data_IF_044175800432
#
_entry.id   IF_044175800432
#
_cell.length_a   1.000
_cell.length_b   1.000
_cell.length_c   1.000
_cell.angle_alpha   90.00
_cell.angle_beta   90.00
_cell.angle_gamma   90.00
#
_symmetry.space_group_name_H-M   'P 1'
#
loop_
_entity.id
_entity.type
_entity.pdbx_description
1 polymer ?
#
# COMPACT_ATOMS: atom_id res chain seq x y z
N UNK A 1 -12.59 -3.23 9.12
CA UNK A 1 -11.88 -1.90 8.77
C UNK A 1 -10.55 -2.15 9.51
N UNK A 2 -9.34 -3.00 8.79
CA UNK A 2 -8.02 -2.93 9.43
C UNK A 2 -7.41 -1.69 9.24
N UNK A 3 -7.14 -1.21 10.19
CA UNK A 3 -6.53 -0.42 10.00
C UNK A 3 -4.93 0.05 9.66
N UNK A 4 -4.32 0.10 8.35
CA UNK A 4 -2.72 -0.32 8.17
C UNK A 4 -1.74 0.32 8.95
N UNK A 5 -1.04 -0.55 9.30
CA UNK A 5 -0.19 -0.21 10.53
C UNK A 5 1.23 0.11 10.18
N UNK A 6 2.22 1.14 10.04
CA UNK A 6 3.76 0.70 9.85
C UNK A 6 4.43 -0.56 9.63
N UNK A 7 5.09 -0.59 8.95
CA UNK A 7 5.83 -2.11 9.24
C UNK A 7 6.19 -2.04 10.71
N UNK A 8 6.24 -3.03 11.17
CA UNK A 8 6.77 -3.79 12.85
C UNK A 8 6.08 -2.71 13.96
N UNK A 9 4.80 -2.29 13.38
CA UNK A 9 4.07 -2.11 14.41
C UNK A 9 3.02 -3.24 14.57
N UNK A 10 3.01 -3.66 15.60
CA UNK A 10 2.01 -4.49 15.89
C UNK A 10 0.33 -4.02 16.56
N UNK A 11 -0.71 -4.53 16.77
CA UNK A 11 -1.70 -4.05 17.05
C UNK A 11 -1.48 -4.60 19.21
N UNK A 12 -1.65 -3.69 19.64
CA UNK A 12 -1.51 -3.79 20.97
C UNK A 12 -2.81 -4.73 21.56
N UNK A 13 -1.41 -6.20 22.40
CA UNK A 13 -1.94 -7.20 22.63
C UNK A 13 -3.73 -7.26 23.39
N UNK A 14 -3.93 -6.22 24.03
CA UNK A 14 -5.28 -5.61 24.40
C UNK A 14 -6.27 -5.61 23.80
N UNK A 15 -5.64 -4.95 22.63
CA UNK A 15 -6.99 -4.70 21.70
C UNK A 15 -7.07 -6.07 20.91
N UNK A 16 -5.90 -7.12 20.46
CA UNK A 16 -5.95 -8.27 19.72
C UNK A 16 -7.45 -9.48 20.54
N UNK A 17 -6.83 -9.12 22.56
CA UNK A 17 -7.85 -10.07 22.74
C UNK A 17 -9.05 -9.72 23.06
N UNK A 18 -9.51 -8.26 22.88
CA UNK A 18 -10.73 -8.01 23.07
C UNK A 18 -11.16 -7.88 21.52
N UNK A 19 -10.90 -7.77 20.61
CA UNK A 19 -10.90 -8.39 19.24
C UNK A 19 -11.60 -9.96 18.99
N UNK A 20 -10.75 -10.52 19.78
CA UNK A 20 -10.97 -11.75 19.63
C UNK A 20 -12.89 -12.67 20.63
N UNK A 21 -12.58 -11.80 21.46
CA UNK A 21 -13.47 -11.65 22.12
C UNK A 21 -14.54 -10.90 21.43
N UNK A 22 -14.74 -10.29 20.61
CA UNK A 22 -15.97 -9.77 19.59
C UNK A 22 -16.02 -10.50 18.73
N UNK A 23 -15.17 -11.30 18.02
CA UNK A 23 -15.34 -12.63 17.09
C UNK A 23 -16.03 -13.51 17.40
N UNK A 24 -15.66 -13.99 18.91
CA UNK A 24 -15.83 -15.53 19.59
C UNK A 24 -17.58 -15.33 19.78
N UNK A 25 -17.84 -13.62 19.97
CA UNK A 25 -19.55 -13.30 19.79
C UNK A 25 -20.32 -13.22 18.79
N UNK A 26 -19.49 -13.05 17.40
CA UNK A 26 -20.44 -13.04 16.29
C UNK A 26 -20.02 -14.74 15.86
N UNK A 27 -19.28 -15.44 16.07
CA UNK A 27 -19.65 -16.90 15.92
C UNK A 27 -20.90 -17.76 16.28
N UNK A 28 -20.75 -17.00 17.86
CA UNK A 28 -22.01 -17.29 18.71
C UNK A 28 -23.25 -17.54 18.07
N UNK A 29 -23.17 -16.33 18.04
CA UNK A 29 -24.79 -15.37 17.01
C UNK A 29 -24.98 -15.90 15.81
N UNK A 30 -23.88 -16.77 14.91
CA UNK A 30 -23.92 -17.35 13.60
C UNK A 30 -24.48 -17.93 13.96
N UNK A 31 -24.04 -19.36 15.24
CA UNK A 31 -24.49 -20.71 15.39
C UNK A 31 -25.99 -20.77 16.18
N UNK A 32 -26.31 -19.23 16.81
CA UNK A 32 -27.65 -19.32 17.07
C UNK A 32 -28.51 -19.23 16.25
N UNK A 33 -28.36 -18.29 15.08
CA UNK A 33 -28.89 -18.43 13.89
C UNK A 33 -29.05 -19.53 13.04
N UNK A 34 -28.64 -20.26 13.32
CA UNK A 34 -28.29 -21.85 12.17
C UNK A 34 -29.35 -22.77 13.03
N UNK A 35 -28.75 -22.56 14.89
CA UNK A 35 -29.73 -23.62 15.31
C UNK A 35 -31.28 -23.46 15.54
N UNK A 36 -31.46 -21.95 15.75
CA UNK A 36 -32.76 -21.47 15.56
C UNK A 36 -33.40 -21.15 14.59
N UNK A 37 -33.14 -21.27 13.12
CA UNK A 37 -32.63 -21.12 11.74
C UNK A 37 -35.12 -21.02 11.52
N UNK A 38 -35.21 -22.42 11.62
CA UNK A 38 -36.20 -23.18 11.80
C UNK A 38 -37.38 -22.18 12.19
N UNK A 39 -37.57 -21.66 13.30
CA UNK A 39 -38.11 -20.82 14.45
C UNK A 39 -38.32 -19.75 14.15
N UNK A 40 -37.18 -18.86 14.17
CA UNK A 40 -36.32 -17.33 13.91
C UNK A 40 -37.04 -17.17 11.86
N UNK A 41 -37.52 -17.75 11.05
CA UNK A 41 -37.77 -17.71 10.03
C UNK A 41 -39.05 -16.90 9.63
N UNK A 42 -39.47 -16.22 8.68
CA UNK A 42 -40.44 -15.72 8.93
C UNK A 42 -41.66 -16.64 7.98
N UNK A 43 -42.79 -16.83 8.58
CA UNK A 43 -43.71 -18.51 8.52
C UNK A 43 -43.53 -19.66 8.84
N UNK A 44 -43.03 -19.64 9.83
CA UNK A 44 -42.15 -21.08 10.52
C UNK A 44 -43.61 -21.46 10.62
N UNK A 45 -44.55 -20.89 11.43
CA UNK A 45 -45.99 -21.74 11.75
C UNK A 45 -46.96 -22.29 9.91
N UNK A 46 -46.72 -21.98 8.71
CA UNK A 46 -46.83 -22.12 7.59
C UNK A 46 -45.98 -23.53 7.00
N UNK A 47 -44.95 -23.55 7.35
CA UNK A 47 -43.82 -24.21 7.28
C UNK A 47 -43.35 -25.71 8.22
N UNK A 48 -43.88 -25.37 9.27
CA UNK A 48 -44.64 -25.92 10.54
C UNK A 48 -45.45 -27.20 10.09
N UNK A 49 -46.89 -26.35 10.09
CA UNK A 49 -48.07 -26.60 9.43
C UNK A 49 -47.95 -27.55 8.42
N UNK A 50 -47.23 -27.55 7.51
CA UNK A 50 -47.30 -28.01 6.22
C UNK A 50 -46.32 -29.68 6.42
N UNK A 51 -44.91 -29.64 7.23
CA UNK A 51 -44.65 -30.94 7.64
C UNK A 51 -45.37 -31.64 8.64
N UNK A 52 -46.82 -31.04 9.47
CA UNK A 52 -47.44 -32.14 10.25
C UNK A 52 -48.32 -32.34 8.91
N UNK A 53 -48.85 -31.49 8.22
CA UNK A 53 -49.71 -32.31 7.21
C UNK A 53 -49.20 -33.46 6.54
N UNK A 54 -47.94 -33.25 5.88
CA UNK A 54 -47.04 -34.19 5.22
C UNK A 54 -47.02 -35.42 5.75
N UNK A 55 -46.62 -35.36 6.91
CA UNK A 55 -46.70 -36.32 7.85
C UNK A 55 -48.05 -37.50 8.37
N UNK A 56 -49.35 -36.52 8.44
CA UNK A 56 -50.22 -37.22 8.67
C UNK A 56 -50.75 -37.92 7.30
N UNK A 57 -50.47 -37.41 6.01
CA UNK A 57 -50.64 -37.83 4.46
C UNK A 57 -49.84 -38.98 4.35
N UNK A 58 -48.46 -39.15 4.87
CA UNK A 58 -47.19 -40.11 4.71
C UNK A 58 -47.99 -41.27 5.71
N UNK A 59 -48.17 -41.20 6.96
CA UNK A 59 -48.88 -41.95 8.17
C UNK A 59 -50.12 -42.68 7.17
N UNK A 60 -51.31 -41.95 6.33
CA UNK A 60 -52.30 -42.75 6.14
C UNK A 60 -51.89 -43.22 4.98
N UNK A 61 -51.27 -42.60 4.06
CA UNK A 61 -50.83 -44.00 3.06
C UNK A 61 -50.40 -44.91 3.09
N UNK A 62 -49.58 -45.48 4.16
CA UNK A 62 -48.61 -46.27 4.72
C UNK A 62 -49.58 -47.01 5.24
N UNK A 63 -50.97 -46.92 5.55
CA UNK A 63 -51.95 -47.63 5.93
C UNK A 63 -52.08 -47.48 7.85
N UNK A 64 -51.22 -46.54 8.52
CA UNK A 64 -50.50 -46.78 9.64
C UNK A 64 -51.48 -45.54 10.51
N UNK A 65 -51.66 -45.56 11.81
CA UNK A 65 -52.76 -44.23 12.51
C UNK A 65 -51.54 -42.58 12.31
N UNK A 66 -52.49 -41.85 12.33
CA UNK A 66 -51.67 -40.42 12.20
C UNK A 66 -51.19 -40.38 13.24
N UNK A 67 -49.67 -39.73 13.58
CA UNK A 67 -49.06 -39.69 14.66
C UNK A 67 -49.51 -38.49 15.61
N UNK A 68 -50.11 -39.56 16.63
CA UNK A 68 -50.18 -38.46 17.93
C UNK A 68 -49.67 -37.59 18.96
N UNK A 69 -47.53 -37.42 18.37
CA UNK A 69 -46.90 -37.23 19.11
C UNK A 69 -47.09 -35.19 19.03
N UNK A 70 -46.15 -34.93 19.57
CA UNK A 70 -45.58 -33.40 19.73
C UNK A 70 -45.31 -33.51 18.40
N UNK A 71 -46.31 -31.73 17.57
CA UNK A 71 -46.59 -31.38 16.61
C UNK A 71 -45.39 -30.59 16.25
N UNK A 72 -44.57 -30.54 15.10
CA UNK A 72 -43.86 -29.52 14.53
C UNK A 72 -44.06 -28.26 14.90
N UNK A 73 -45.48 -27.47 15.58
CA UNK A 73 -46.37 -26.42 15.26
C UNK A 73 -45.53 -25.86 16.65
N UNK A 74 -46.00 -27.04 17.72
CA UNK A 74 -45.65 -27.02 19.09
C UNK A 74 -43.99 -26.90 19.46
N UNK A 75 -43.60 -27.66 18.41
CA UNK A 75 -41.79 -27.59 19.03
C UNK A 75 -41.43 -26.50 18.77
N UNK A 76 -41.60 -26.05 17.31
CA UNK A 76 -40.71 -24.30 16.67
C UNK A 76 -41.57 -23.57 17.13
N UNK A 77 -43.04 -23.27 17.81
CA UNK A 77 -43.60 -22.38 18.59
C UNK A 77 -42.79 -22.22 19.80
N UNK A 78 -42.46 -23.34 20.45
CA UNK A 78 -41.73 -23.55 21.86
C UNK A 78 -39.99 -22.78 21.63
N UNK A 79 -39.54 -23.28 20.42
CA UNK A 79 -37.94 -22.74 20.36
C UNK A 79 -37.68 -21.47 19.89
N UNK A 80 -38.89 -20.75 19.04
CA UNK A 80 -38.90 -19.48 18.64
C UNK A 80 -38.91 -18.44 20.12
N UNK A 81 -39.90 -18.43 20.84
CA UNK A 81 -39.37 -18.15 22.68
C UNK A 81 -38.19 -17.80 22.96
N UNK A 82 -37.39 -19.19 23.06
CA UNK A 82 -36.50 -19.49 23.54
C UNK A 82 -34.97 -18.61 22.17
N UNK A 83 -35.13 -18.91 21.05
CA UNK A 83 -34.68 -18.44 19.93
C UNK A 83 -34.10 -16.82 20.02
N UNK A 84 -35.49 -16.61 20.21
CA UNK A 84 -35.46 -15.12 19.75
C UNK A 84 -34.68 -14.17 21.26
N UNK A 85 -35.11 -14.51 22.46
CA UNK A 85 -34.24 -14.45 23.57
C UNK A 85 -32.68 -14.52 23.39
N UNK A 86 -32.23 -15.77 22.83
CA UNK A 86 -30.84 -15.86 22.88
C UNK A 86 -30.14 -15.15 21.57
N UNK A 87 -30.74 -14.87 20.62
CA UNK A 87 -30.23 -13.68 19.84
C UNK A 87 -30.31 -12.58 20.30
N UNK A 88 -31.11 -11.92 20.48
CA UNK A 88 -30.89 -10.29 21.79
C UNK A 88 -30.18 -10.24 22.60
N UNK A 89 -30.13 -11.28 23.43
CA UNK A 89 -28.77 -11.58 24.56
C UNK A 89 -27.61 -11.64 23.97
N UNK A 90 -27.23 -12.75 22.78
CA UNK A 90 -26.17 -12.04 21.63
C UNK A 90 -25.88 -11.02 21.14
N UNK A 91 -26.68 -9.91 20.48
CA UNK A 91 -26.45 -9.09 20.04
C UNK A 91 -26.61 -7.64 20.89
N UNK A 92 -26.83 -7.39 22.31
CA UNK A 92 -26.23 -7.09 23.57
C UNK A 92 -25.16 -7.33 24.02
N UNK A 93 -24.64 -8.85 23.99
CA UNK A 93 -23.04 -9.31 24.21
C UNK A 93 -21.87 -8.74 23.15
N UNK A 94 -22.48 -8.93 21.35
CA UNK A 94 -21.94 -8.02 20.54
C UNK A 94 -21.71 -6.78 21.18
N UNK A 95 -22.87 -5.80 21.23
CA UNK A 95 -22.25 -4.48 21.45
C UNK A 95 -21.49 -4.26 22.35
N UNK A 96 -21.29 -4.93 23.76
CA UNK A 96 -21.06 -4.92 24.59
C UNK A 96 -19.37 -4.59 24.42
N UNK A 97 -18.51 -6.07 23.80
CA UNK A 97 -17.47 -6.71 23.11
C UNK A 97 -17.36 -5.39 22.21
N UNK A 98 -18.25 -4.88 21.39
CA UNK A 98 -17.51 -3.68 20.66
C UNK A 98 -17.09 -2.46 21.16
N UNK A 99 -17.76 -2.18 21.97
CA UNK A 99 -17.18 -1.28 23.67
C UNK A 99 -15.95 -1.12 24.03
N UNK A 100 -16.05 -2.41 24.27
CA UNK A 100 -14.40 -3.26 24.71
C UNK A 100 -13.27 -2.83 23.91
N UNK A 101 -13.68 -3.25 22.58
CA UNK A 101 -12.58 -2.92 21.50
C UNK A 101 -12.08 -1.86 21.47
N UNK A 102 -13.28 -0.57 21.37
CA UNK A 102 -12.86 0.82 21.31
C UNK A 102 -12.03 1.65 22.70
N UNK A 103 -12.41 0.50 23.74
CA UNK A 103 -12.11 1.35 24.90
C UNK A 103 -10.20 0.45 25.06
N UNK A 104 -10.30 -0.59 24.72
CA UNK A 104 -9.17 -1.15 24.45
C UNK A 104 -7.95 0.02 23.39
N UNK A 105 -8.81 0.05 22.48
CA UNK A 105 -8.02 1.31 21.32
C UNK A 105 -7.33 2.19 21.97
N UNK A 106 -8.34 3.13 22.49
CA UNK A 106 -8.62 4.60 23.14
C UNK A 106 -7.62 4.66 24.28
N UNK A 107 -7.66 3.08 24.48
CA UNK A 107 -6.33 3.32 25.84
C UNK A 107 -4.67 3.05 25.18
N UNK A 108 -4.46 2.53 24.30
CA UNK A 108 -3.30 2.03 23.68
C UNK A 108 -2.94 3.07 22.66
N UNK A 109 -4.15 3.87 21.98
CA UNK A 109 -3.57 4.97 21.41
C UNK A 109 -2.12 6.01 21.36
N UNK A 110 -1.84 6.69 22.89
CA UNK A 110 -0.84 7.33 23.30
C UNK A 110 0.50 6.92 22.70
N UNK A 111 0.64 5.53 23.34
CA UNK A 111 1.86 4.77 23.28
C UNK A 111 2.15 4.25 21.34
N UNK A 112 0.93 3.60 20.96
CA UNK A 112 0.97 3.58 19.60
C UNK A 112 1.34 4.60 18.59
N UNK A 113 1.23 6.06 18.96
CA UNK A 113 1.00 7.71 18.54
C UNK A 113 2.78 7.21 19.11
N UNK A 114 3.21 7.60 19.96
CA UNK A 114 4.28 7.48 20.13
C UNK A 114 5.40 6.44 19.17
N UNK A 115 5.15 5.15 19.29
CA UNK A 115 6.02 4.27 18.14
C UNK A 115 5.41 4.69 16.44
N UNK A 116 4.66 5.06 16.05
CA UNK A 116 4.64 5.43 14.95
C UNK A 116 5.07 6.55 14.41
N UNK A 117 5.41 7.49 16.07
CA UNK A 117 5.91 8.89 15.14
C UNK A 117 7.66 7.86 15.23
N UNK A 118 8.22 7.70 16.18
CA UNK A 118 9.11 7.06 15.93
C UNK A 118 9.92 6.15 14.78
N UNK A 119 8.72 5.26 13.96
CA UNK A 119 9.21 4.81 12.83
C UNK A 119 9.19 5.20 11.97
N UNK A 120 8.48 6.71 11.85
CA UNK A 120 8.18 7.62 10.46
C UNK A 120 9.75 8.29 10.63
N UNK A 121 10.43 9.04 12.17
CA UNK A 121 11.73 9.40 11.67
C UNK A 121 12.63 8.61 11.49
N UNK A 122 12.65 7.21 11.99
CA UNK A 122 13.74 6.60 11.20
C UNK A 122 13.30 6.17 9.94
N UNK A 123 12.27 6.12 9.18
CA UNK A 123 12.01 5.88 8.19
C UNK A 123 12.43 7.26 6.94
N UNK A 124 12.50 8.52 7.39
CA UNK A 124 13.03 9.57 7.00
C UNK A 124 14.72 9.56 6.82
N UNK A 125 15.13 9.09 8.26
CA UNK A 125 16.72 9.12 8.28
C UNK A 125 16.79 8.07 7.12
N UNK A 126 16.74 6.49 6.91
CA UNK A 126 16.83 5.71 6.16
C UNK A 126 16.85 6.32 4.73
N UNK A 127 15.62 7.16 4.44
CA UNK A 127 15.52 8.08 3.08
C UNK A 127 16.86 9.08 2.50
N UNK A 128 17.04 9.60 3.93
CA UNK A 128 18.01 10.63 3.71
C UNK A 128 19.93 9.59 3.18
N UNK A 129 20.10 9.09 4.10
CA UNK A 129 20.58 7.93 3.87
C UNK A 129 21.34 7.47 2.39
N UNK A 130 20.11 6.72 2.02
CA UNK A 130 19.66 6.20 0.42
C UNK A 130 19.96 7.78 -0.21
N UNK A 131 19.36 8.33 0.03
CA UNK A 131 19.70 9.96 -0.93
C UNK A 131 21.32 10.59 -1.05
N UNK A 132 21.66 10.14 0.05
CA UNK A 132 23.57 10.80 0.44
C UNK A 132 24.36 9.36 -0.37
N UNK A 133 23.82 8.17 -0.02
CA UNK A 133 24.30 7.39 -0.83
C UNK A 133 24.28 7.38 -2.78
N UNK A 134 22.74 7.64 -3.65
CA UNK A 134 22.67 7.76 -4.56
C UNK A 134 23.53 8.93 -5.01
N UNK A 135 23.79 10.11 -4.21
CA UNK A 135 24.70 11.46 -4.86
C UNK A 135 25.86 10.84 -5.06
N UNK A 136 26.71 10.19 -3.77
CA UNK A 136 27.85 9.68 -3.67
C UNK A 136 27.79 8.89 -4.70
N UNK A 137 27.35 7.76 -5.08
CA UNK A 137 27.77 6.62 -6.53
C UNK A 137 27.30 7.69 -7.26
N UNK A 138 26.80 8.75 -7.63
CA UNK A 138 26.35 9.20 -8.92
C UNK A 138 27.76 10.45 -9.22
N UNK A 139 28.23 10.83 -8.02
CA UNK A 139 29.36 11.67 -8.24
C UNK A 139 30.97 10.59 -8.36
N UNK A 140 30.99 9.39 -8.36
CA UNK A 140 31.72 8.22 -8.12
C UNK A 140 31.51 8.05 -10.04
N UNK A 141 30.45 7.22 -10.42
CA UNK A 141 30.23 7.13 -11.81
C UNK A 141 30.45 8.70 -12.71
N UNK A 142 30.33 10.18 -12.03
CA UNK A 142 30.86 11.54 -13.29
C UNK A 142 32.55 11.01 -12.84
N UNK A 143 33.28 10.98 -11.96
CA UNK A 143 34.46 10.57 -11.79
C UNK A 143 34.66 10.05 -13.20
N UNK A 144 34.76 8.02 -12.94
CA UNK A 144 34.87 6.89 -14.08
C UNK A 144 34.79 7.60 -14.99
N UNK A 145 33.54 7.93 -15.97
CA UNK A 145 33.23 9.11 -17.13
C UNK A 145 34.89 9.60 -17.50
N UNK A 146 34.65 10.75 -16.91
CA UNK A 146 35.70 11.83 -17.08
C UNK A 146 36.96 11.26 -17.14
N UNK A 147 37.69 9.93 -16.65
CA UNK A 147 38.54 9.59 -16.99
C UNK A 147 38.65 8.87 -17.89
N UNK A 148 37.68 8.16 -18.25
CA UNK A 148 37.71 7.31 -19.39
C UNK A 148 37.51 8.64 -20.55
N UNK A 149 37.10 9.58 -20.91
CA UNK A 149 37.06 10.51 -21.59
C UNK A 149 38.83 11.21 -22.03
N UNK A 150 39.35 11.38 -20.76
CA UNK A 150 41.01 11.69 -20.81
C UNK A 150 41.67 10.28 -21.24
N UNK A 151 41.45 9.29 -21.05
CA UNK A 151 42.09 7.64 -21.70
C UNK A 151 41.99 7.94 -23.18
N UNK A 152 40.62 7.85 -23.51
CA UNK A 152 39.95 8.19 -25.18
C UNK A 152 40.96 9.57 -25.86
N UNK A 153 41.24 10.03 -25.30
CA UNK A 153 41.73 11.27 -25.63
C UNK A 153 43.41 11.20 -25.79
N UNK A 154 43.78 10.41 -24.79
CA UNK A 154 45.15 9.93 -25.25
C UNK A 154 45.47 9.23 -25.86
N UNK A 155 44.99 8.30 -26.29
CA UNK A 155 44.78 7.23 -27.03
C UNK A 155 44.68 7.83 -28.77
N UNK A 156 43.71 8.95 -28.63
CA UNK A 156 43.50 9.21 -30.22
C UNK A 156 44.78 9.92 -30.52
N UNK A 157 45.59 10.41 -29.45
CA UNK A 157 46.97 11.11 -29.96
C UNK A 157 46.85 12.68 -30.06
N UNK A 158 45.51 13.55 -29.47
CA UNK A 158 45.34 14.61 -29.10
C UNK A 158 45.83 15.21 -28.07
N UNK A 159 47.49 15.97 -27.62
CA UNK A 159 48.36 16.57 -26.67
C UNK A 159 47.27 17.75 -26.70
N UNK A 160 46.46 18.30 -25.63
CA UNK A 160 46.00 19.76 -25.30
C UNK A 160 44.77 19.89 -24.81
N UNK A 161 43.62 19.02 -25.21
CA UNK A 161 42.51 19.23 -24.88
C UNK A 161 41.38 18.21 -24.18
N UNK A 162 42.17 17.95 -22.70
CA UNK A 162 41.49 16.96 -21.77
C UNK A 162 40.26 17.52 -21.20
N UNK A 163 38.93 16.99 -21.27
CA UNK A 163 37.43 17.62 -20.60
C UNK A 163 38.58 18.04 -19.24
N UNK A 164 37.83 18.80 -18.23
CA UNK A 164 38.08 19.05 -17.01
C UNK A 164 36.61 18.76 -16.61
N UNK A 165 36.46 17.97 -15.68
CA UNK A 165 35.30 18.26 -15.32
C UNK A 165 35.12 18.64 -13.61
N UNK A 166 34.58 19.81 -13.65
CA UNK A 166 35.15 20.35 -12.28
C UNK A 166 33.62 20.41 -11.38
N UNK A 167 33.13 19.53 -10.06
CA UNK A 167 32.64 19.82 -9.30
C UNK A 167 32.13 20.51 -7.87
N UNK A 168 31.08 21.37 -7.98
CA UNK A 168 30.41 22.50 -7.91
C UNK A 168 30.41 21.34 -5.94
N UNK A 169 30.10 21.42 -5.22
CA UNK A 169 29.02 21.00 -3.83
C UNK A 169 28.14 21.80 -3.62
N UNK A 170 27.70 22.79 -4.20
CA UNK A 170 26.62 23.69 -3.38
C UNK A 170 25.60 24.16 -4.77
N UNK A 171 26.10 23.66 -6.13
CA UNK A 171 25.10 24.05 -7.19
C UNK A 171 24.55 22.93 -7.46
N UNK A 172 23.33 22.96 -7.58
CA UNK A 172 22.37 22.13 -8.69
C UNK A 172 23.02 21.55 -10.23
N UNK A 173 23.81 21.91 -10.68
CA UNK A 173 23.92 22.17 -12.24
C UNK A 173 25.63 21.62 -12.20
N UNK A 174 26.15 20.97 -12.96
CA UNK A 174 27.10 20.76 -13.51
C UNK A 174 27.90 21.67 -14.62
N UNK A 175 29.03 21.86 -14.54
CA UNK A 175 30.07 22.49 -15.38
C UNK A 175 30.70 21.58 -15.78
N UNK A 176 30.41 20.81 -17.48
CA UNK A 176 30.78 20.24 -18.36
C UNK A 176 31.40 21.00 -19.41
N UNK A 177 32.90 21.40 -19.29
CA UNK A 177 33.61 21.59 -20.12
C UNK A 177 33.97 20.76 -21.04
N UNK A 178 33.00 20.32 -22.49
CA UNK A 178 33.73 19.75 -23.55
C UNK A 178 34.13 20.16 -24.63
N UNK A 179 35.42 19.66 -24.92
CA UNK A 179 35.78 19.99 -26.17
C UNK A 179 34.85 19.73 -27.74
N UNK A 180 35.13 20.35 -28.48
CA UNK A 180 34.07 20.65 -30.18
C UNK A 180 34.02 19.35 -30.51
N UNK A 181 34.99 18.40 -30.37
CA UNK A 181 35.36 17.06 -31.49
C UNK A 181 34.68 15.87 -30.61
N UNK A 182 34.62 16.01 -29.41
CA UNK A 182 33.88 15.16 -28.23
C UNK A 182 33.01 14.70 -28.34
N UNK A 183 31.98 15.98 -28.12
CA UNK A 183 30.75 15.81 -28.04
C UNK A 183 29.99 15.11 -29.53
N UNK A 184 30.97 14.97 -30.34
CA UNK A 184 29.85 14.53 -32.03
C UNK A 184 30.11 12.97 -32.23
N UNK A 185 31.12 12.23 -31.23
CA UNK A 185 31.34 10.90 -30.96
C UNK A 185 30.47 10.26 -30.22
N UNK A 186 30.48 10.65 -28.97
CA UNK A 186 29.87 10.38 -27.60
C UNK A 186 28.04 10.71 -27.71
N UNK A 187 27.31 9.84 -27.69
CA UNK A 187 25.85 10.34 -27.02
C UNK A 187 26.03 10.05 -25.55
N UNK A 188 26.03 11.67 -24.83
CA UNK A 188 25.84 11.52 -23.65
C UNK A 188 24.32 11.29 -23.48
N UNK A 189 23.43 10.66 -22.94
CA UNK A 189 22.16 10.60 -22.42
C UNK A 189 22.38 11.70 -21.20
N UNK A 190 21.61 13.22 -21.23
CA UNK A 190 21.78 13.69 -20.18
C UNK A 190 20.03 13.40 -19.53
N UNK A 191 19.78 13.22 -18.34
CA UNK A 191 18.45 13.10 -17.40
C UNK A 191 17.89 14.67 -17.56
N UNK A 192 16.70 14.56 -17.70
CA UNK A 192 15.39 15.75 -17.82
C UNK A 192 15.74 16.47 -16.52
N UNK A 193 16.15 17.50 -16.32
CA UNK A 193 15.94 18.80 -15.17
C UNK A 193 17.23 19.12 -14.75
N UNK A 194 18.25 18.31 -15.57
CA UNK A 194 20.10 18.62 -15.18
C UNK A 194 20.56 20.52 -15.77
N UNK A 195 21.11 21.13 -15.76
CA UNK A 195 21.27 22.89 -16.23
C UNK A 195 22.80 22.16 -16.89
N UNK A 196 23.22 22.34 -18.30
CA UNK A 196 24.76 22.56 -18.10
C UNK A 196 25.00 23.58 -19.00
N UNK A 197 26.22 23.68 -18.65
CA UNK A 197 26.63 24.98 -19.04
C UNK A 197 27.44 24.71 -20.33
N UNK A 198 26.82 25.28 -21.73
CA UNK A 198 27.98 25.09 -23.19
C UNK A 198 28.41 26.26 -23.23
N UNK A 199 29.97 26.05 -23.87
CA UNK A 199 30.52 27.21 -24.27
C UNK A 199 30.32 27.40 -25.82
N UNK A 200 29.82 28.79 -26.07
CA UNK A 200 29.16 28.95 -27.24
C UNK A 200 29.88 30.49 -28.03
N UNK A 201 30.39 30.04 -29.37
CA UNK A 201 31.57 31.73 -29.67
C UNK A 201 32.27 32.42 -28.43
N UNK A 202 32.37 31.70 -27.50
CA UNK A 202 33.50 32.23 -26.43
C UNK A 202 32.70 32.32 -25.03
N UNK A 203 30.90 32.27 -25.42
CA UNK A 203 30.48 32.53 -23.51
C UNK A 203 29.99 31.23 -23.53
N UNK A 204 30.19 31.45 -21.87
CA UNK A 204 29.55 30.35 -21.26
C UNK A 204 27.85 30.63 -20.72
N UNK A 205 26.82 29.52 -21.35
CA UNK A 205 25.29 29.33 -21.17
C UNK A 205 25.00 28.62 -20.41
N UNK A 206 23.88 29.12 -19.43
CA UNK A 206 23.33 27.55 -18.85
C UNK A 206 22.40 27.38 -19.19
N UNK A 207 22.35 26.16 -19.98
CA UNK A 207 21.27 25.48 -20.48
C UNK A 207 19.97 24.31 -19.82
N UNK A 208 19.08 23.96 -19.89
CA UNK A 208 18.44 22.91 -19.80
C UNK A 208 19.32 21.89 -19.97
N UNK A 209 19.40 20.26 -19.73
CA UNK A 209 19.89 19.07 -20.10
C UNK A 209 19.36 18.76 -21.63
N UNK A 210 18.12 18.53 -21.70
CA UNK A 210 17.55 18.95 -22.81
C UNK A 210 17.66 20.04 -23.95
N UNK A 211 17.63 20.59 -23.76
CA UNK A 211 18.26 21.73 -25.02
C UNK A 211 19.48 21.98 -25.02
N UNK A 212 20.24 21.58 -24.18
CA UNK A 212 21.66 20.93 -24.37
C UNK A 212 21.66 19.82 -25.33
N UNK A 213 21.23 19.09 -25.10
CA UNK A 213 21.23 17.86 -25.71
C UNK A 213 20.83 17.80 -27.38
N UNK A 214 19.74 18.55 -27.58
CA UNK A 214 19.41 19.02 -28.62
C UNK A 214 20.41 19.60 -29.71
N UNK A 215 20.96 20.69 -29.17
CA UNK A 215 22.36 21.92 -29.67
C UNK A 215 23.26 20.84 -30.49
N UNK A 216 23.59 19.70 -28.87
CA UNK A 216 25.29 19.29 -29.04
C UNK A 216 24.69 17.97 -30.39
N UNK A 217 23.34 17.29 -30.57
CA UNK A 217 23.11 16.41 -31.63
C UNK A 217 22.85 16.72 -32.87
N UNK A 218 22.78 18.64 -33.31
CA UNK A 218 22.64 19.25 -34.32
C UNK A 218 23.70 19.87 -34.94
N UNK A 219 24.70 19.51 -33.93
CA UNK A 219 25.81 20.28 -34.25
C UNK A 219 26.24 21.52 -33.99
N UNK A 220 27.07 22.42 -33.21
CA UNK A 220 26.86 23.27 -32.99
C UNK A 220 27.27 25.13 -34.37
N UNK A 221 26.35 24.27 -35.58
CA UNK A 221 26.42 25.18 -36.90
C UNK A 221 24.88 26.06 -36.63
N UNK A 222 23.82 25.16 -35.58
CA UNK A 222 22.60 26.16 -35.98
C UNK A 222 22.50 26.92 -34.65
N UNK A 223 22.68 28.26 -35.26
CA UNK A 223 22.86 29.78 -34.91
C UNK A 223 21.69 29.71 -34.09
N UNK A 224 21.76 30.17 -32.69
CA UNK A 224 20.84 30.63 -31.88
C UNK A 224 19.80 31.98 -32.43
N UNK A 225 19.04 32.08 -33.95
CA UNK A 225 18.60 32.98 -33.93
C UNK A 225 17.18 33.38 -33.78
N UNK A 226 16.18 31.51 -33.63
CA UNK A 226 15.05 31.12 -33.57
C UNK A 226 14.31 30.74 -32.15
N UNK A 227 15.19 30.77 -31.32
CA UNK A 227 14.84 30.65 -29.60
C UNK A 227 14.62 31.93 -28.67
#
# INVERSE_FOLDING_TARGET
MTIPLPAGIEIPDAVAKAQAALDAAWDRYGEAQIEYADALDDGYLERAQARDAAAAKAATLAGKPVPKGESEVSRVTALRGTGVGVIEALEQQIRAAGAVVQRAWVASLPELRERVVEALKASEAQAEEAEREYYRTRGAIRTAVSALSAVDHMERGRPGNAPVFTSSPADNGSLIRLGRDWLKVNTISVDSGDFIRVRIDDRIRELPAETAEKLISAGVAARLDDA
#
